data_IF_455133537812
#
_entry.id   IF_455133537812
#
_cell.length_a   1.000
_cell.length_b   1.000
_cell.length_c   1.000
_cell.angle_alpha   90.00
_cell.angle_beta   90.00
_cell.angle_gamma   90.00
#
_symmetry.space_group_name_H-M   'P 1'
#
loop_
_entity.id
_entity.type
_entity.pdbx_description
1 polymer ?
#
# COMPACT_ATOMS: atom_id res chain seq x y z
N UNK A 1 37.82 7.43 -9.85
CA UNK A 1 37.46 6.19 -9.03
C UNK A 1 36.27 5.65 -9.84
N UNK A 2 36.92 4.44 -9.75
CA UNK A 2 35.34 3.43 -10.65
C UNK A 2 35.07 2.34 -9.65
N UNK A 3 33.65 2.43 -9.24
CA UNK A 3 32.77 2.00 -8.44
C UNK A 3 31.83 1.21 -8.89
N UNK A 4 31.53 0.06 -8.96
CA UNK A 4 30.17 -0.47 -8.89
C UNK A 4 28.76 -0.13 -8.67
N UNK A 5 28.10 0.03 -8.83
CA UNK A 5 26.01 0.20 -8.60
C UNK A 5 25.65 -0.80 -7.99
N UNK A 6 25.16 -0.89 -6.95
CA UNK A 6 24.36 -1.53 -6.26
C UNK A 6 22.74 -1.04 -5.92
N UNK A 7 22.17 -2.12 -6.45
CA UNK A 7 20.20 -1.39 -6.67
C UNK A 7 19.57 -2.50 -5.31
N UNK A 8 19.25 -2.16 -4.27
CA UNK A 8 18.59 -2.83 -3.60
C UNK A 8 16.80 -3.18 -3.66
N UNK A 9 16.58 -3.93 -4.33
CA UNK A 9 14.99 -4.12 -4.24
C UNK A 9 14.00 -4.30 -3.18
N UNK A 10 13.32 -3.14 -2.53
CA UNK A 10 12.23 -3.40 -2.01
C UNK A 10 11.28 -3.79 -2.03
N UNK A 11 10.72 -4.51 -0.89
CA UNK A 11 9.09 -5.24 -1.06
C UNK A 11 8.06 -4.27 -1.59
N UNK A 12 7.08 -4.56 -2.35
CA UNK A 12 5.97 -3.53 -2.62
C UNK A 12 4.81 -3.43 -2.03
N UNK A 13 4.85 -2.54 -1.00
CA UNK A 13 3.41 -2.32 -0.15
C UNK A 13 4.05 -1.23 0.88
N UNK A 14 2.84 -1.66 1.97
CA UNK A 14 3.20 -0.86 3.46
C UNK A 14 4.55 -0.93 4.14
N UNK A 15 5.01 -0.15 4.39
CA UNK A 15 6.36 -0.42 5.00
C UNK A 15 7.86 -0.55 3.81
N UNK A 16 7.83 0.20 2.70
CA UNK A 16 8.91 0.01 1.65
C UNK A 16 9.64 1.47 1.74
N UNK A 17 9.60 1.88 2.59
CA UNK A 17 10.51 3.49 3.39
C UNK A 17 11.59 3.08 3.00
N UNK A 18 12.81 3.81 1.87
CA UNK A 18 14.16 3.83 1.84
C UNK A 18 14.70 4.05 3.09
N UNK A 19 14.35 4.74 4.36
CA UNK A 19 14.57 5.01 5.45
C UNK A 19 14.89 3.86 6.38
N UNK A 20 13.45 3.07 6.09
CA UNK A 20 13.67 1.96 7.27
C UNK A 20 14.03 0.32 6.60
N UNK A 21 15.80 0.82 6.28
CA UNK A 21 16.24 -0.18 5.41
C UNK A 21 17.19 -0.85 6.75
N UNK A 22 17.09 -2.34 7.10
CA UNK A 22 17.85 -2.54 7.91
C UNK A 22 19.04 -2.42 7.88
N UNK A 23 19.86 -2.91 9.29
CA UNK A 23 21.69 -1.94 8.89
C UNK A 23 22.19 -2.98 8.73
N UNK A 24 21.70 -4.16 8.95
CA UNK A 24 22.87 -5.49 8.81
C UNK A 24 22.86 -5.79 6.86
N UNK A 25 21.38 -5.35 6.72
CA UNK A 25 21.38 -4.98 4.64
C UNK A 25 22.12 -3.66 4.26
N UNK A 26 21.95 -3.04 4.74
CA UNK A 26 23.12 -1.78 4.43
C UNK A 26 24.81 -2.22 4.04
N UNK A 27 24.74 -2.78 5.75
CA UNK A 27 26.27 -3.23 5.86
C UNK A 27 26.70 -4.25 4.57
N UNK A 28 25.73 -5.31 4.16
CA UNK A 28 26.14 -6.32 3.42
C UNK A 28 26.22 -5.43 1.60
N UNK A 29 25.03 -4.51 1.65
CA UNK A 29 25.39 -4.04 0.40
C UNK A 29 26.54 -2.98 0.19
N UNK A 30 27.06 -2.37 1.39
CA UNK A 30 28.30 -1.94 1.31
C UNK A 30 29.52 -2.52 1.29
N UNK A 31 29.75 -3.52 1.60
CA UNK A 31 30.75 -4.55 1.07
C UNK A 31 30.87 -5.13 0.04
N UNK A 32 29.83 -5.19 -0.63
CA UNK A 32 29.31 -5.24 -2.44
C UNK A 32 30.10 -4.11 -3.17
N UNK A 33 29.52 -3.01 -2.59
CA UNK A 33 30.31 -1.66 -3.85
C UNK A 33 31.28 -1.76 -3.05
N UNK A 34 31.64 -1.80 -1.90
CA UNK A 34 33.69 -1.55 -1.50
C UNK A 34 34.29 -2.57 -2.50
N UNK A 35 33.72 -3.97 -2.15
CA UNK A 35 34.88 -5.09 -2.94
C UNK A 35 34.56 -5.04 -4.46
N UNK A 36 33.84 -4.72 -5.12
CA UNK A 36 33.70 -4.02 -6.47
C UNK A 36 33.86 -2.89 -6.88
N UNK A 37 34.87 -1.97 -6.24
CA UNK A 37 35.73 -1.03 -6.74
C UNK A 37 37.28 -1.35 -7.08
N UNK A 38 37.68 -0.69 -7.87
CA UNK A 38 38.82 -0.48 -8.18
C UNK A 38 39.70 -0.21 -6.94
N UNK A 39 39.72 1.17 -6.84
CA UNK A 39 40.58 1.46 -5.43
C UNK A 39 39.93 1.17 -4.24
N UNK A 40 38.47 1.25 -4.39
CA UNK A 40 37.91 0.99 -2.78
C UNK A 40 38.10 -0.49 -1.71
N UNK A 41 38.36 -1.44 -2.85
CA UNK A 41 38.30 -2.44 -2.39
C UNK A 41 40.00 -2.97 -1.31
N UNK A 42 41.09 -1.88 -1.66
CA UNK A 42 42.35 -2.39 -1.47
C UNK A 42 42.65 -1.18 -0.09
N UNK A 43 41.29 -0.27 0.24
CA UNK A 43 41.40 0.86 1.57
C UNK A 43 40.62 0.29 2.56
N UNK A 44 41.34 0.51 3.66
CA UNK A 44 40.93 0.35 4.71
C UNK A 44 39.17 0.27 5.20
N UNK A 45 39.12 1.67 5.12
CA UNK A 45 37.78 2.05 5.17
C UNK A 45 37.34 2.58 3.91
N UNK A 46 35.96 2.93 3.48
CA UNK A 46 35.47 3.59 2.08
C UNK A 46 33.87 4.28 2.43
N UNK A 47 33.47 5.39 2.86
CA UNK A 47 32.25 6.00 2.86
C UNK A 47 31.26 5.62 1.26
N UNK A 48 30.44 5.51 1.71
CA UNK A 48 29.49 4.80 0.08
C UNK A 48 27.76 5.66 0.88
N UNK A 49 27.40 6.56 -0.73
CA UNK A 49 26.62 7.05 -0.59
C UNK A 49 25.40 5.88 -0.49
N UNK A 50 23.88 6.31 0.03
CA UNK A 50 22.70 6.01 0.08
C UNK A 50 21.90 6.59 -0.35
N UNK A 51 21.35 6.39 -1.52
CA UNK A 51 20.35 7.58 -2.39
C UNK A 51 19.44 6.82 -2.37
N UNK A 52 18.07 6.82 -2.92
CA UNK A 52 16.67 6.01 -3.26
C UNK A 52 16.92 6.54 -5.18
N UNK A 53 16.48 5.47 -5.86
CA UNK A 53 16.51 5.35 -7.56
C UNK A 53 16.39 6.92 -8.11
N UNK A 54 15.02 7.48 -7.12
CA UNK A 54 13.90 8.30 -7.79
C UNK A 54 15.45 10.16 -7.85
N UNK A 55 15.87 9.96 -7.50
CA UNK A 55 17.26 11.01 -6.51
C UNK A 55 18.18 11.09 -7.99
N UNK A 56 18.49 9.78 -8.98
CA UNK A 56 19.68 9.50 -9.44
C UNK A 56 18.99 10.70 -10.85
N UNK A 57 19.95 11.80 -10.70
CA UNK A 57 20.37 12.56 -12.19
C UNK A 57 20.83 12.05 -13.02
N UNK A 58 20.72 11.75 -14.53
CA UNK A 58 21.47 11.70 -15.65
C UNK A 58 21.08 12.38 -16.28
N UNK A 59 22.33 13.39 -17.15
CA UNK A 59 21.89 14.02 -17.90
C UNK A 59 23.10 13.70 -19.62
N UNK A 60 22.13 13.87 -20.56
CA UNK A 60 22.84 13.58 -21.91
C UNK A 60 24.87 14.03 -22.43
N UNK A 61 25.19 14.28 -21.74
CA UNK A 61 26.22 15.34 -21.99
C UNK A 61 27.40 14.50 -20.59
N UNK A 62 26.54 13.55 -19.78
CA UNK A 62 27.55 12.94 -18.57
C UNK A 62 28.09 11.84 -18.95
N UNK A 63 29.59 11.13 -19.29
CA UNK A 63 29.85 10.33 -19.50
C UNK A 63 29.24 8.95 -19.07
N UNK A 64 29.43 7.77 -19.61
CA UNK A 64 28.74 6.48 -19.40
C UNK A 64 29.32 6.04 -18.03
N UNK A 65 28.26 5.76 -17.02
CA UNK A 65 28.88 5.44 -15.53
C UNK A 65 28.64 6.49 -14.51
N UNK A 66 28.96 7.91 -14.86
CA UNK A 66 28.67 8.75 -13.96
C UNK A 66 27.28 9.52 -14.20
N UNK A 67 27.07 9.63 -13.04
CA UNK A 67 25.67 9.94 -12.18
C UNK A 67 25.61 11.10 -11.04
N UNK A 68 24.84 12.08 -11.25
CA UNK A 68 24.87 12.96 -10.17
C UNK A 68 23.45 12.77 -9.51
N UNK A 69 22.97 14.01 -8.34
CA UNK A 69 22.13 14.01 -7.55
C UNK A 69 21.15 15.12 -7.75
N UNK A 70 19.73 14.74 -7.49
CA UNK A 70 18.89 15.99 -7.92
C UNK A 70 18.84 17.07 -6.39
N UNK A 71 18.61 16.12 -5.26
CA UNK A 71 18.83 16.74 -3.83
C UNK A 71 19.97 15.98 -3.05
N UNK A 72 21.07 16.85 -2.72
CA UNK A 72 22.45 15.95 -1.60
C UNK A 72 21.46 16.00 -0.45
N UNK A 73 20.52 16.29 -0.30
CA UNK A 73 20.35 15.99 1.37
C UNK A 73 19.51 14.66 1.49
N UNK A 74 19.25 13.78 0.46
CA UNK A 74 18.45 13.00 0.01
C UNK A 74 19.49 11.83 0.51
N UNK A 75 20.83 12.29 0.42
CA UNK A 75 22.03 10.95 0.41
C UNK A 75 22.48 11.20 1.35
N UNK A 76 22.24 9.95 2.20
CA UNK A 76 23.31 9.21 3.59
C UNK A 76 24.35 8.83 3.16
N UNK A 77 25.51 8.96 3.93
CA UNK A 77 26.41 8.46 3.88
C UNK A 77 26.79 7.91 5.22
N UNK A 78 27.67 6.34 4.89
CA UNK A 78 27.88 5.70 5.93
C UNK A 78 29.57 4.75 5.50
N UNK A 79 30.04 5.22 6.63
CA UNK A 79 31.21 4.46 6.64
C UNK A 79 31.12 2.56 6.70
N UNK A 80 32.49 1.92 5.72
CA UNK A 80 32.66 0.87 5.38
C UNK A 80 33.84 0.85 5.51
N UNK A 81 33.75 -0.02 6.62
CA UNK A 81 35.32 -1.19 6.77
C UNK A 81 35.19 -2.74 6.42
N UNK A 82 36.57 -3.07 6.11
CA UNK A 82 36.65 -4.39 5.06
C UNK A 82 36.68 -5.41 6.08
N UNK A 83 35.46 -6.46 5.37
CA UNK A 83 34.77 -7.53 5.87
C UNK A 83 35.03 -8.37 4.78
N UNK A 84 35.93 -9.61 4.92
CA UNK A 84 36.04 -10.62 3.68
C UNK A 84 35.15 -11.60 4.31
N UNK A 85 34.61 -11.81 5.03
CA UNK A 85 33.64 -13.26 5.62
C UNK A 85 32.28 -13.01 4.78
N UNK A 86 31.75 -11.93 5.40
CA UNK A 86 30.22 -11.15 4.55
C UNK A 86 30.12 -11.52 3.42
N UNK A 87 31.45 -10.90 2.62
CA UNK A 87 31.64 -11.25 1.04
C UNK A 87 31.55 -12.41 0.74
N UNK A 88 31.83 -13.02 1.30
CA UNK A 88 31.96 -14.58 0.53
C UNK A 88 30.72 -15.14 1.05
N UNK A 89 30.06 -15.38 2.51
CA UNK A 89 28.79 -15.23 2.34
C UNK A 89 27.63 -14.94 0.94
N UNK A 90 28.06 -14.15 1.02
CA UNK A 90 26.94 -12.72 -0.07
C UNK A 90 27.69 -14.18 -1.70
N UNK A 91 28.12 -13.96 -2.36
CA UNK A 91 28.84 -14.57 -2.71
C UNK A 91 28.58 -15.98 -2.77
N UNK A 92 27.95 -16.77 -2.23
CA UNK A 92 27.58 -18.05 -1.64
C UNK A 92 26.17 -18.12 -2.30
N UNK A 93 25.25 -17.12 -1.96
CA UNK A 93 24.08 -16.85 -2.03
C UNK A 93 23.67 -16.70 -3.29
N UNK A 94 24.40 -15.70 -4.19
CA UNK A 94 24.36 -15.53 -5.43
C UNK A 94 23.87 -16.52 -6.38
N UNK A 95 22.49 -15.74 -6.78
CA UNK A 95 21.68 -16.79 -7.93
C UNK A 95 22.65 -17.05 -9.26
N UNK A 96 22.52 -18.04 -9.95
CA UNK A 96 23.01 -18.69 -11.31
C UNK A 96 22.60 -17.50 -12.32
N UNK A 97 21.21 -17.03 -12.16
CA UNK A 97 20.38 -16.39 -12.95
C UNK A 97 21.73 -15.06 -13.72
N UNK A 98 22.48 -15.25 -14.18
CA UNK A 98 23.17 -14.26 -14.69
C UNK A 98 23.04 -13.17 -15.60
N UNK A 99 21.95 -12.99 -16.23
CA UNK A 99 21.15 -12.68 -17.21
C UNK A 99 19.60 -12.07 -16.52
N UNK A 100 19.24 -11.92 -15.77
CA UNK A 100 17.53 -11.59 -16.01
C UNK A 100 16.84 -11.27 -17.13
N UNK A 101 15.94 -10.93 -17.22
CA UNK A 101 15.20 -10.66 -18.40
C UNK A 101 14.67 -9.40 -17.60
N UNK A 102 14.94 -8.12 -17.70
CA UNK A 102 14.86 -7.54 -16.92
C UNK A 102 13.46 -6.78 -17.42
N UNK A 103 13.45 -6.61 -18.56
CA UNK A 103 11.90 -6.26 -19.16
C UNK A 103 10.78 -6.98 -18.81
N UNK A 104 11.17 -8.55 -18.91
CA UNK A 104 9.87 -9.14 -18.39
C UNK A 104 9.66 -8.96 -17.08
N UNK A 105 10.40 -9.22 -16.28
CA UNK A 105 10.31 -8.45 -14.54
C UNK A 105 9.88 -7.60 -14.41
N UNK A 106 9.97 -6.37 -15.00
CA UNK A 106 9.55 -5.15 -14.75
C UNK A 106 8.10 -5.48 -15.01
N UNK A 107 7.45 -5.76 -16.48
CA UNK A 107 5.60 -5.86 -16.75
C UNK A 107 5.39 -6.85 -15.96
N UNK A 108 6.29 -7.94 -15.26
CA UNK A 108 5.18 -9.01 -14.25
C UNK A 108 4.96 -7.77 -12.90
N UNK A 109 5.87 -6.76 -12.36
CA UNK A 109 6.33 -5.92 -11.11
C UNK A 109 4.46 -5.00 -11.59
N UNK A 110 4.73 -4.32 -13.02
CA UNK A 110 3.70 -3.06 -13.37
C UNK A 110 2.42 -3.94 -13.39
N UNK A 111 2.54 -5.04 -13.84
CA UNK A 111 0.77 -6.02 -14.11
C UNK A 111 0.51 -6.22 -12.48
N UNK A 112 1.35 -6.71 -11.55
CA UNK A 112 0.88 -7.09 -10.13
C UNK A 112 0.79 -5.50 -9.29
N UNK A 113 1.20 -4.26 -9.43
CA UNK A 113 1.10 -3.52 -8.69
C UNK A 113 -0.39 -3.01 -9.56
N UNK A 114 -0.81 -2.59 -10.38
CA UNK A 114 -1.89 -2.56 -11.43
C UNK A 114 -3.12 -3.78 -10.79
N UNK A 115 -2.87 -4.75 -10.89
CA UNK A 115 -3.77 -5.76 -10.23
C UNK A 115 -4.28 -5.18 -8.49
N UNK A 116 -3.17 -4.61 -8.00
CA UNK A 116 -2.78 -4.74 -6.51
C UNK A 116 -4.13 -3.23 -6.20
N UNK A 117 -3.88 -2.42 -7.24
CA UNK A 117 -4.49 -0.70 -7.47
C UNK A 117 -6.00 -1.53 -7.75
N UNK A 118 -6.26 -2.04 -8.39
CA UNK A 118 -7.74 -2.52 -8.89
C UNK A 118 -8.52 -2.92 -7.76
N UNK A 119 -7.59 -4.53 -6.94
CA UNK A 119 -8.55 -4.58 -6.22
C UNK A 119 -9.01 -3.73 -5.13
N UNK A 120 -7.68 -3.19 -4.56
CA UNK A 120 -7.96 -2.08 -3.32
C UNK A 120 -9.12 -0.98 -3.77
N UNK A 121 -9.23 -0.40 -4.93
CA UNK A 121 -10.04 0.35 -5.74
C UNK A 121 -11.59 -0.58 -5.37
N UNK A 122 -11.91 -1.34 -5.94
CA UNK A 122 -12.76 -2.14 -5.66
C UNK A 122 -13.48 -2.46 -5.02
N UNK A 123 -12.49 -2.77 -3.70
CA UNK A 123 -12.85 -2.81 -2.19
C UNK A 123 -13.47 -1.55 -1.71
N UNK A 124 -12.30 -0.32 -1.80
CA UNK A 124 -13.02 1.23 -1.54
C UNK A 124 -14.38 1.65 -1.90
N UNK A 125 -14.93 0.88 -2.74
CA UNK A 125 -16.00 1.15 -3.82
C UNK A 125 -16.95 0.31 -3.23
N UNK A 126 -16.78 -0.66 -3.01
CA UNK A 126 -17.71 -1.57 -2.03
C UNK A 126 -18.24 -0.94 -0.73
N UNK A 127 -17.03 -0.78 0.28
CA UNK A 127 -17.26 -0.51 1.34
C UNK A 127 -17.89 0.96 1.67
N UNK A 128 -17.86 1.97 0.55
CA UNK A 128 -18.82 2.68 0.16
C UNK A 128 -20.09 3.01 0.18
N UNK A 129 -20.38 1.83 -0.95
CA UNK A 129 -21.80 1.07 -1.10
C UNK A 129 -22.59 0.60 -0.15
N UNK A 130 -21.81 -0.20 0.93
CA UNK A 130 -22.17 -0.76 1.74
C UNK A 130 -22.46 0.67 2.85
N UNK A 131 -21.85 1.55 3.42
CA UNK A 131 -21.77 2.74 4.11
C UNK A 131 -23.17 3.48 3.88
N UNK A 132 -23.10 3.49 2.27
CA UNK A 132 -24.28 4.29 1.65
C UNK A 132 -26.06 3.66 1.91
N UNK A 133 -25.93 2.52 1.83
CA UNK A 133 -26.77 1.55 2.24
C UNK A 133 -27.33 1.07 3.45
N UNK A 134 -26.46 0.75 4.09
CA UNK A 134 -26.45 1.31 5.88
C UNK A 134 -27.02 2.49 6.30
N UNK A 135 -26.36 3.63 5.66
CA UNK A 135 -27.05 5.13 6.43
C UNK A 135 -28.39 5.35 5.46
N UNK A 136 -28.55 4.79 4.25
CA UNK A 136 -29.94 4.63 3.73
C UNK A 136 -31.14 3.91 4.73
N UNK A 137 -30.55 2.59 5.23
CA UNK A 137 -31.79 1.76 6.36
C UNK A 137 -31.70 2.46 7.45
N UNK A 138 -30.58 3.45 8.00
CA UNK A 138 -30.97 4.01 9.28
C UNK A 138 -31.47 5.22 9.11
N UNK A 139 -31.61 5.34 8.15
CA UNK A 139 -32.67 6.68 7.62
C UNK A 139 -33.95 6.49 7.47
N UNK A 140 -33.98 4.99 7.17
CA UNK A 140 -36.14 4.85 6.62
C UNK A 140 -36.05 4.53 8.29
N UNK A 141 -35.33 3.54 8.88
CA UNK A 141 -35.89 2.83 10.28
C UNK A 141 -35.99 4.69 11.02
N UNK A 142 -35.13 5.40 10.81
CA UNK A 142 -35.55 6.92 11.55
C UNK A 142 -36.41 7.36 11.24
N UNK A 143 -37.38 6.98 9.98
CA UNK A 143 -38.03 8.00 9.30
C UNK A 143 -39.74 7.48 9.81
N UNK A 144 -40.41 8.00 10.12
CA UNK A 144 -41.75 7.78 10.22
C UNK A 144 -42.70 7.64 9.30
N UNK A 145 -42.61 7.20 8.27
CA UNK A 145 -43.10 7.11 6.54
C UNK A 145 -43.31 5.69 6.85
N UNK A 146 -42.44 4.54 6.91
CA UNK A 146 -43.16 3.59 7.09
C UNK A 146 -44.03 3.09 8.24
N UNK A 147 -43.67 4.11 9.15
CA UNK A 147 -44.93 3.71 10.33
C UNK A 147 -46.59 4.28 9.95
N UNK A 148 -46.51 5.11 9.18
CA UNK A 148 -47.83 5.62 8.54
C UNK A 148 -48.26 4.35 7.66
N UNK A 149 -47.72 3.69 6.74
CA UNK A 149 -48.00 2.79 6.00
C UNK A 149 -48.78 1.64 6.51
N UNK A 150 -47.87 0.89 7.99
CA UNK A 150 -48.79 0.05 8.46
C UNK A 150 -49.71 0.40 9.46
N UNK A 151 -49.95 2.00 9.73
CA UNK A 151 -51.03 2.13 10.49
C UNK A 151 -51.98 2.33 9.87
N UNK A 152 -52.20 2.66 8.32
CA UNK A 152 -53.31 2.74 7.61
C UNK A 152 -54.05 1.57 7.76
N UNK A 153 -53.22 -0.05 7.46
CA UNK A 153 -53.52 -1.15 7.44
C UNK A 153 -53.96 -2.00 8.78
N UNK A 154 -53.65 -1.19 10.27
CA UNK A 154 -54.18 -1.52 11.53
C UNK A 154 -55.36 -0.51 12.24
N UNK A 155 -55.44 1.04 11.54
CA UNK A 155 -55.34 1.84 12.47
C UNK A 155 -57.22 2.20 12.03
N UNK A 156 -58.26 1.45 12.38
CA UNK A 156 -59.16 1.53 12.24
C UNK A 156 -60.10 3.09 12.67
N UNK A 157 -60.02 3.51 11.65
CA UNK A 157 -60.80 5.39 11.73
C UNK A 157 -61.89 5.08 12.89
N UNK A 158 -62.26 6.35 13.26
CA UNK A 158 -63.87 6.69 14.34
C UNK A 158 -65.14 6.28 13.39
N UNK A 159 -64.53 6.61 12.12
CA UNK A 159 -65.88 6.42 10.96
C UNK A 159 -66.29 5.21 10.77
N UNK A 160 -65.17 3.99 10.93
CA UNK A 160 -65.43 2.75 10.54
C UNK A 160 -65.79 1.82 11.66
N UNK A 161 -65.43 2.48 12.80
CA UNK A 161 -66.35 2.10 13.84
C UNK A 161 -67.50 2.69 14.19
N UNK A 162 -68.19 3.75 13.58
CA UNK A 162 -69.29 3.83 13.63
C UNK A 162 -70.42 3.39 13.24
N UNK A 163 -69.76 3.04 11.62
CA UNK A 163 -70.72 1.88 10.67
C UNK A 163 -70.70 0.46 10.99
N UNK A 164 -69.91 0.08 12.29
CA UNK A 164 -69.59 -1.39 12.73
C UNK A 164 -70.39 -1.66 13.97
N UNK A 165 -70.64 -0.75 14.84
CA UNK A 165 -71.30 -0.63 15.98
C UNK A 165 -71.95 0.79 16.01
N UNK A 166 -73.33 0.12 16.18
CA UNK A 166 -74.58 0.79 16.24
C UNK A 166 -75.35 1.71 18.08
N UNK A 167 -74.61 1.35 19.15
CA UNK A 167 -74.89 1.87 20.37
C UNK A 167 -73.14 1.38 21.19
N UNK A 168 -72.60 2.22 21.98
CA UNK A 168 -71.98 1.98 23.10
C UNK A 168 -71.93 1.11 23.56
N UNK A 169 -72.58 0.51 23.66
CA UNK A 169 -72.77 -0.90 24.77
C UNK A 169 -72.24 -2.20 23.60
N UNK A 170 -72.70 -2.03 22.45
CA UNK A 170 -72.22 -3.00 21.58
C UNK A 170 -70.87 -3.17 21.06
N UNK A 171 -70.36 -2.11 21.18
CA UNK A 171 -69.37 -1.69 21.63
C UNK A 171 -67.96 -2.88 22.63
N UNK A 172 -68.39 -2.33 23.55
CA UNK A 172 -67.92 -2.87 24.65
C UNK A 172 -68.15 -4.26 25.36
N UNK A 173 -68.81 -5.10 24.58
CA UNK A 173 -69.64 -6.60 24.63
C UNK A 173 -68.51 -7.28 23.27
N UNK A 174 -68.60 -6.59 22.78
CA UNK A 174 -67.12 -7.13 21.75
C UNK A 174 -65.87 -6.58 21.93
N UNK A 175 -65.48 -6.61 22.64
CA UNK A 175 -64.13 -5.74 23.49
C UNK A 175 -63.57 -6.72 24.76
N UNK A 176 -64.64 -7.50 25.40
CA UNK A 176 -64.28 -8.34 26.81
C UNK A 176 -64.72 -9.67 26.28
#
# INVERSE_FOLDING_TARGET
MSSAHVYLRLPTGEGANWEEIPEAILEEASQLVKNNSIEGSKKACVGIHFTPWSNLKKTNNMEVGAVSFFDDKLCKNRKCEKNRELVKQIEKTRSDDQTPDLDRLRLKRDKAEREAKKALAKQAEKNKKDEERQRAEEREERSYDKLFEKMEDTVTTNKDLSEKYKDFNEFEDDFM
#
